data_IF_767453001424
#
_entry.id   IF_767453001424
#
_cell.length_a   1.000
_cell.length_b   1.000
_cell.length_c   1.000
_cell.angle_alpha   90.00
_cell.angle_beta   90.00
_cell.angle_gamma   90.00
#
_symmetry.space_group_name_H-M   'P 1'
#
loop_
_entity.id
_entity.type
_entity.pdbx_description
1 polymer ?
#
# COMPACT_ATOMS: atom_id res chain seq x y z
N UNK A 1 -52.77 -9.82 -24.06
CA UNK A 1 -53.91 -9.70 -22.96
C UNK A 1 -53.28 -11.05 -22.19
N UNK A 2 -52.63 -11.35 -20.90
CA UNK A 2 -53.06 -10.24 -19.90
C UNK A 2 -51.63 -10.66 -18.99
N UNK A 3 -51.36 -10.30 -18.21
CA UNK A 3 -50.45 -9.91 -17.17
C UNK A 3 -50.52 -10.84 -16.29
N UNK A 4 -49.44 -11.40 -15.14
CA UNK A 4 -49.68 -11.84 -13.84
C UNK A 4 -48.60 -11.75 -13.62
N UNK A 5 -47.39 -11.08 -12.72
CA UNK A 5 -46.41 -10.82 -11.73
C UNK A 5 -46.75 -10.90 -10.35
N UNK A 6 -46.88 -12.04 -9.57
CA UNK A 6 -46.72 -12.07 -8.59
C UNK A 6 -45.21 -11.94 -7.76
N UNK A 7 -45.48 -10.69 -6.65
CA UNK A 7 -44.14 -10.62 -6.05
C UNK A 7 -43.89 -11.07 -4.80
N UNK A 8 -43.34 -11.81 -4.54
CA UNK A 8 -42.93 -12.88 -3.33
C UNK A 8 -41.74 -11.80 -2.33
N UNK A 9 -41.93 -11.02 -1.21
CA UNK A 9 -41.53 -10.93 -0.48
C UNK A 9 -41.00 -12.08 0.22
N UNK A 10 -39.60 -12.50 0.62
CA UNK A 10 -39.16 -13.32 1.42
C UNK A 10 -38.43 -12.64 2.04
N UNK A 11 -38.58 -12.66 3.61
CA UNK A 11 -37.43 -12.32 4.43
C UNK A 11 -36.78 -12.99 4.71
N UNK A 12 -35.46 -11.89 4.40
CA UNK A 12 -33.99 -12.95 4.85
C UNK A 12 -33.73 -12.81 6.31
N UNK A 13 -34.24 -13.87 6.94
CA UNK A 13 -33.64 -13.98 8.02
C UNK A 13 -31.86 -15.06 8.04
N UNK A 14 -31.08 -14.66 7.72
CA UNK A 14 -30.08 -15.67 7.26
C UNK A 14 -29.63 -15.78 8.66
N UNK A 15 -30.15 -16.98 8.96
CA UNK A 15 -29.33 -18.12 10.14
C UNK A 15 -28.34 -18.45 9.77
N UNK A 16 -27.05 -17.95 9.62
CA UNK A 16 -26.18 -18.41 9.43
C UNK A 16 -25.57 -19.86 10.20
N UNK A 17 -25.78 -20.69 9.25
CA UNK A 17 -25.83 -22.29 9.41
C UNK A 17 -23.85 -22.35 9.35
N UNK A 18 -23.16 -22.16 10.33
CA UNK A 18 -21.95 -23.02 10.11
C UNK A 18 -21.40 -24.16 9.80
N UNK A 19 -21.19 -23.96 8.12
CA UNK A 19 -21.43 -25.14 7.37
C UNK A 19 -19.69 -25.64 7.54
N UNK A 20 -19.11 -26.92 8.37
CA UNK A 20 -18.39 -27.93 8.57
C UNK A 20 -18.12 -28.14 7.63
N UNK A 21 -17.00 -27.65 7.12
CA UNK A 21 -16.69 -28.59 5.74
C UNK A 21 -16.01 -29.99 5.97
N UNK A 22 -16.59 -30.67 5.61
CA UNK A 22 -16.22 -32.39 5.44
C UNK A 22 -15.36 -32.38 4.35
N UNK A 23 -14.17 -32.10 4.97
CA UNK A 23 -12.51 -32.52 3.69
C UNK A 23 -13.03 -34.02 3.45
N UNK A 24 -13.51 -33.90 1.97
CA UNK A 24 -13.46 -35.52 1.51
C UNK A 24 -12.03 -35.72 1.15
N UNK A 25 -11.37 -37.06 1.87
CA UNK A 25 -10.02 -37.14 1.45
C UNK A 25 -9.36 -37.12 -0.42
N UNK A 26 -9.73 -35.97 -0.61
CA UNK A 26 -9.35 -36.20 -2.19
C UNK A 26 -8.08 -35.81 -2.06
N UNK A 27 -7.42 -36.63 -2.67
CA UNK A 27 -5.50 -36.78 -2.37
C UNK A 27 -4.53 -35.36 -2.07
N UNK A 28 -4.36 -35.99 -1.11
CA UNK A 28 -3.73 -34.34 -0.23
C UNK A 28 -2.62 -34.48 -0.07
N UNK A 29 -1.67 -35.23 -1.51
CA UNK A 29 -0.60 -35.62 -1.68
C UNK A 29 -0.41 -34.30 -2.93
N UNK A 30 -1.18 -34.57 -3.96
CA UNK A 30 -1.71 -33.77 -5.38
C UNK A 30 -1.77 -32.48 -4.63
N UNK A 31 -2.96 -32.16 -3.68
CA UNK A 31 -2.64 -30.57 -3.09
C UNK A 31 -1.71 -29.70 -2.60
N UNK A 32 -0.70 -30.77 -2.10
CA UNK A 32 0.23 -30.71 -1.26
C UNK A 32 1.36 -29.78 -1.78
N UNK A 33 1.79 -30.99 -2.98
CA UNK A 33 2.64 -30.83 -3.95
C UNK A 33 2.36 -29.59 -5.05
N UNK A 34 0.74 -29.00 -5.33
CA UNK A 34 0.58 -28.01 -5.78
C UNK A 34 0.90 -26.51 -5.03
N UNK A 35 0.50 -26.66 -3.74
CA UNK A 35 1.10 -25.71 -2.80
C UNK A 35 2.58 -25.16 -2.83
N UNK A 36 3.36 -26.60 -2.90
CA UNK A 36 4.76 -26.20 -2.64
C UNK A 36 5.11 -25.33 -4.15
N UNK A 37 4.61 -26.22 -5.16
CA UNK A 37 4.81 -25.45 -6.26
C UNK A 37 4.28 -23.64 -6.51
N UNK A 38 3.65 -23.33 -6.38
CA UNK A 38 2.81 -22.19 -5.49
C UNK A 38 3.77 -21.25 -4.72
N UNK A 39 3.89 -21.96 -3.66
CA UNK A 39 5.05 -21.46 -2.76
C UNK A 39 6.30 -21.19 -3.81
N UNK A 40 7.11 -22.08 -4.28
CA UNK A 40 8.36 -21.81 -5.30
C UNK A 40 8.40 -20.64 -5.40
N UNK A 41 7.20 -21.05 -6.68
CA UNK A 41 6.62 -19.47 -7.56
C UNK A 41 6.99 -18.37 -7.12
N UNK A 42 5.92 -17.97 -5.69
CA UNK A 42 6.55 -16.89 -4.95
C UNK A 42 7.43 -16.36 -4.33
N UNK A 43 8.17 -17.40 -3.99
CA UNK A 43 9.59 -17.16 -3.55
C UNK A 43 10.11 -16.33 -4.26
N UNK A 44 10.55 -16.79 -5.70
CA UNK A 44 11.47 -16.38 -6.96
C UNK A 44 10.50 -14.96 -7.44
N UNK A 45 9.56 -15.00 -7.33
CA UNK A 45 9.10 -13.71 -7.74
C UNK A 45 9.17 -12.80 -6.90
N UNK A 46 9.02 -12.93 -5.57
CA UNK A 46 9.38 -11.77 -4.21
C UNK A 46 11.18 -11.44 -4.59
N UNK A 47 11.98 -12.73 -4.43
CA UNK A 47 13.43 -12.51 -4.98
C UNK A 47 13.66 -11.03 -5.70
N UNK A 48 13.02 -11.91 -7.41
CA UNK A 48 13.27 -11.08 -8.03
C UNK A 48 12.64 -9.63 -8.54
N UNK A 49 12.07 -9.20 -7.30
CA UNK A 49 11.31 -7.81 -7.06
C UNK A 49 11.91 -7.24 -6.10
N UNK A 50 12.46 -7.64 -5.39
CA UNK A 50 13.16 -7.52 -4.10
C UNK A 50 15.06 -6.88 -4.86
N UNK A 51 15.23 -7.83 -5.38
CA UNK A 51 16.46 -6.84 -6.46
C UNK A 51 16.39 -6.10 -7.21
N UNK A 52 15.55 -5.96 -8.12
CA UNK A 52 14.83 -4.84 -9.35
C UNK A 52 14.70 -3.91 -8.17
N UNK A 53 14.04 -3.32 -6.88
CA UNK A 53 13.85 -2.66 -6.64
C UNK A 53 15.49 -1.99 -5.44
N UNK A 54 16.04 -2.89 -5.54
CA UNK A 54 17.20 -2.29 -4.79
C UNK A 54 18.21 -1.76 -5.59
N UNK A 55 18.17 -2.03 -7.08
CA UNK A 55 18.75 -1.28 -8.27
C UNK A 55 18.11 -0.10 -8.89
N UNK A 56 16.78 0.45 -8.43
CA UNK A 56 15.99 1.38 -8.61
C UNK A 56 16.30 2.68 -7.43
N UNK A 57 16.74 1.76 -5.92
CA UNK A 57 16.94 3.09 -4.96
C UNK A 57 18.48 3.34 -5.37
N UNK A 58 18.93 2.22 -6.00
CA UNK A 58 20.66 2.80 -5.90
C UNK A 58 20.95 3.84 -7.00
N UNK A 59 19.74 3.63 -8.12
CA UNK A 59 20.00 4.35 -9.30
C UNK A 59 19.65 6.09 -8.77
N UNK A 60 18.58 5.99 -8.16
CA UNK A 60 17.69 7.33 -7.55
C UNK A 60 18.45 8.11 -6.45
N UNK A 61 19.24 7.02 -5.65
CA UNK A 61 20.69 7.89 -4.77
C UNK A 61 22.19 8.47 -5.13
N UNK A 62 22.01 8.54 -7.00
CA UNK A 62 22.96 8.57 -7.41
C UNK A 62 22.77 10.51 -7.54
N UNK A 63 21.24 10.32 -7.71
CA UNK A 63 20.74 12.21 -7.82
C UNK A 63 21.14 12.72 -6.53
N UNK A 64 22.24 13.17 -6.45
CA UNK A 64 22.78 14.03 -5.39
C UNK A 64 21.95 14.90 -5.08
N UNK A 65 21.73 14.45 -2.85
CA UNK A 65 20.63 15.17 -2.52
C UNK A 65 21.01 16.77 -3.07
N UNK A 66 20.12 17.51 -3.20
CA UNK A 66 20.44 19.00 -3.69
C UNK A 66 20.72 19.78 -2.22
N UNK A 67 21.42 20.68 -2.36
CA UNK A 67 21.41 21.15 -0.88
C UNK A 67 20.58 21.53 -0.20
N UNK A 68 20.31 21.34 1.47
CA UNK A 68 19.63 21.91 1.91
C UNK A 68 19.60 23.32 1.46
N UNK A 69 18.52 23.99 1.30
CA UNK A 69 18.62 25.50 1.26
C UNK A 69 18.30 26.20 2.92
N UNK A 70 19.25 27.24 2.65
CA UNK A 70 19.54 28.29 3.71
C UNK A 70 18.42 28.72 4.38
N UNK A 71 17.94 28.02 5.58
CA UNK A 71 17.39 28.37 5.81
C UNK A 71 17.29 29.68 6.95
N UNK A 72 16.74 31.12 7.42
CA UNK A 72 16.94 31.62 7.82
C UNK A 72 17.48 31.14 9.57
N UNK A 73 18.04 31.34 10.66
CA UNK A 73 18.01 31.19 11.25
C UNK A 73 17.70 32.39 12.39
N UNK A 74 16.03 32.35 12.74
CA UNK A 74 15.78 33.68 13.61
C UNK A 74 16.60 34.29 15.00
N UNK A 75 17.10 34.66 15.31
CA UNK A 75 17.52 34.94 16.23
C UNK A 75 16.74 35.93 17.18
N UNK A 76 16.54 35.62 19.00
CA UNK A 76 15.57 35.56 19.69
C UNK A 76 15.31 37.08 19.67
N UNK A 77 16.46 38.01 19.23
CA UNK A 77 16.18 39.65 19.34
C UNK A 77 15.95 40.51 18.38
N UNK A 78 16.18 39.81 17.36
CA UNK A 78 16.73 40.79 16.07
C UNK A 78 14.83 40.70 15.31
N UNK A 79 13.64 42.11 15.27
CA UNK A 79 12.72 41.76 14.55
C UNK A 79 12.78 41.41 13.08
N UNK A 80 13.01 40.18 12.46
CA UNK A 80 12.44 40.18 11.22
C UNK A 80 11.52 40.72 9.76
N UNK A 81 11.47 41.38 9.41
CA UNK A 81 11.01 41.86 8.42
C UNK A 81 10.55 41.73 6.45
N UNK A 82 9.80 41.55 6.49
CA UNK A 82 9.81 41.02 4.82
C UNK A 82 9.50 42.23 3.78
N UNK A 83 10.54 42.43 2.97
CA UNK A 83 10.64 43.36 1.92
C UNK A 83 10.62 43.15 0.56
N UNK A 84 9.43 43.04 0.52
CA UNK A 84 9.37 42.14 -0.91
C UNK A 84 9.85 40.89 -1.10
N UNK A 85 10.51 40.27 -2.08
CA UNK A 85 10.85 38.59 -1.81
C UNK A 85 12.10 38.55 -1.23
N UNK A 86 12.99 39.63 -0.13
CA UNK A 86 13.52 39.08 0.82
C UNK A 86 13.34 39.89 2.43
N UNK A 87 13.41 39.05 2.98
CA UNK A 87 13.80 39.18 4.60
C UNK A 87 15.11 39.63 5.08
N UNK A 88 14.38 40.91 5.51
CA UNK A 88 15.13 42.11 6.42
C UNK A 88 15.44 42.24 7.68
N UNK A 89 16.77 42.12 8.32
CA UNK A 89 17.00 42.42 9.80
C UNK A 89 17.13 43.54 10.08
N UNK A 90 16.40 43.76 11.09
CA UNK A 90 16.55 45.22 11.87
C UNK A 90 17.07 44.83 13.44
N UNK A 91 18.38 44.60 13.97
CA UNK A 91 18.64 44.30 14.93
C UNK A 91 19.50 46.12 15.38
N UNK A 92 18.35 46.40 16.72
CA UNK A 92 19.35 47.63 17.28
C UNK A 92 20.54 47.23 17.87
#
# INVERSE_FOLDING_TARGET
MTSAALVSATLWGVTSNASAQVVIPTNRDALIQQNELQTLRNQLQRQQFQQQQQLYREQDRQIVPKPRPEVPIVKQNCQSQVIGTTISRVCR
#
